data_IF_152298980890
#
_entry.id   IF_152298980890
#
_cell.length_a   1.000
_cell.length_b   1.000
_cell.length_c   1.000
_cell.angle_alpha   90.00
_cell.angle_beta   90.00
_cell.angle_gamma   90.00
#
_symmetry.space_group_name_H-M   'P 1'
#
loop_
_entity.id
_entity.type
_entity.pdbx_description
1 polymer ?
#
# COMPACT_ATOMS: atom_id res chain seq x y z
N UNK A 1 -7.60 16.99 -19.65
CA UNK A 1 -7.29 18.32 -19.38
C UNK A 1 -7.42 18.46 -17.64
N UNK A 2 -6.66 18.88 -16.51
CA UNK A 2 -6.19 19.02 -15.46
C UNK A 2 -6.67 19.99 -15.03
N UNK A 3 -7.49 20.68 -15.86
CA UNK A 3 -8.03 22.21 -15.27
C UNK A 3 -8.73 21.62 -13.69
N UNK A 4 -9.31 21.02 -13.64
CA UNK A 4 -10.50 20.35 -12.41
C UNK A 4 -9.79 19.95 -11.17
N UNK A 5 -8.42 19.62 -11.02
CA UNK A 5 -7.78 18.98 -10.13
C UNK A 5 -7.41 19.55 -8.96
N UNK A 6 -7.04 19.01 -7.79
CA UNK A 6 -6.75 20.01 -6.95
C UNK A 6 -5.29 20.28 -7.16
N UNK A 7 -4.56 21.72 -6.93
CA UNK A 7 -2.91 22.31 -7.50
C UNK A 7 -2.21 21.14 -6.47
N UNK A 8 -2.30 21.98 -5.29
CA UNK A 8 -1.95 21.52 -3.53
C UNK A 8 -3.05 21.69 -2.63
N UNK A 9 -2.39 21.06 -1.84
CA UNK A 9 -3.15 21.27 -0.25
C UNK A 9 -2.21 21.50 0.99
N UNK A 10 -2.22 23.08 1.34
CA UNK A 10 -1.12 23.88 2.20
C UNK A 10 -1.62 23.74 3.91
N UNK A 11 -0.62 23.38 4.60
CA UNK A 11 -1.17 23.14 6.06
C UNK A 11 -0.94 24.20 6.86
N UNK A 12 -1.15 24.20 8.29
CA UNK A 12 -1.33 25.79 8.92
C UNK A 12 0.38 25.64 9.59
N UNK A 13 1.20 24.83 9.26
CA UNK A 13 2.69 25.07 9.26
C UNK A 13 3.67 25.12 8.19
N UNK A 14 2.68 25.50 7.02
CA UNK A 14 3.35 25.70 5.78
C UNK A 14 3.85 24.77 4.84
N UNK A 15 3.70 23.39 5.25
CA UNK A 15 4.03 22.42 4.55
C UNK A 15 3.04 22.35 3.37
N UNK A 16 2.95 21.81 2.15
CA UNK A 16 1.95 21.22 1.51
C UNK A 16 2.22 20.04 0.72
N UNK A 17 1.20 19.25 0.46
CA UNK A 17 0.84 18.38 -0.34
C UNK A 17 0.81 18.68 -2.34
N UNK A 18 1.61 18.18 -3.17
CA UNK A 18 1.03 18.41 -4.44
C UNK A 18 0.09 17.82 -4.89
N UNK A 19 -0.14 17.76 -6.09
CA UNK A 19 -1.56 17.31 -6.65
C UNK A 19 -0.89 16.09 -6.52
N UNK A 20 -0.10 15.51 -7.14
CA UNK A 20 0.57 13.69 -7.04
C UNK A 20 0.48 13.49 -5.98
N UNK A 21 0.97 13.96 -4.97
CA UNK A 21 1.05 13.48 -3.45
C UNK A 21 -0.37 13.09 -2.80
N UNK A 22 -1.32 13.80 -3.46
CA UNK A 22 -2.81 13.79 -3.14
C UNK A 22 -3.73 12.96 -3.72
N UNK A 23 -2.81 12.53 -5.22
CA UNK A 23 -3.51 11.59 -6.05
C UNK A 23 -2.88 10.15 -5.63
N UNK A 24 -1.49 10.02 -4.88
CA UNK A 24 -0.60 8.58 -4.33
C UNK A 24 -1.45 8.27 -3.03
N UNK A 25 -1.91 9.30 -2.08
CA UNK A 25 -2.58 8.87 -0.96
C UNK A 25 -3.86 8.36 -1.61
N UNK A 26 -4.58 8.65 -1.95
CA UNK A 26 -6.11 9.08 -2.69
C UNK A 26 -6.06 7.52 -3.05
N UNK A 27 -5.08 6.92 -3.56
CA UNK A 27 -4.95 5.49 -4.18
C UNK A 27 -4.52 4.37 -3.60
N UNK A 28 -3.78 4.68 -2.89
CA UNK A 28 -3.31 3.89 -1.31
C UNK A 28 -4.15 3.23 -0.06
N UNK A 29 -3.99 2.36 0.13
CA UNK A 29 -4.75 1.89 1.17
C UNK A 29 -4.14 1.53 2.43
N UNK A 30 -4.48 2.10 3.48
CA UNK A 30 -3.47 1.86 5.20
C UNK A 30 -4.43 1.29 5.82
N UNK A 31 -4.01 0.44 6.82
CA UNK A 31 -4.10 -0.39 8.06
C UNK A 31 -4.11 1.03 8.91
N UNK A 32 -4.13 0.03 10.22
CA UNK A 32 -4.22 1.04 11.41
C UNK A 32 -3.14 0.69 12.33
N UNK A 33 -3.08 0.94 13.62
CA UNK A 33 -1.90 0.43 14.89
C UNK A 33 -2.21 -1.02 15.64
N UNK A 34 -3.26 -1.82 14.67
CA UNK A 34 -3.39 -3.46 15.15
C UNK A 34 -3.55 -3.88 14.26
N UNK A 35 -4.03 -5.18 14.74
CA UNK A 35 -3.82 -6.58 13.27
C UNK A 35 -4.62 -6.26 12.30
N UNK A 36 -4.44 -6.08 11.12
CA UNK A 36 -5.32 -5.72 10.19
C UNK A 36 -5.43 -6.83 8.61
N UNK A 37 -6.36 -6.78 8.34
CA UNK A 37 -7.07 -7.66 7.13
C UNK A 37 -7.02 -6.83 6.08
N UNK A 38 -6.20 -6.36 4.95
CA UNK A 38 -5.79 -5.94 3.81
C UNK A 38 -6.41 -6.53 2.92
N UNK A 39 -7.19 -6.38 1.82
CA UNK A 39 -7.45 -6.80 0.46
C UNK A 39 -7.32 -5.86 -0.81
N UNK A 40 -6.33 -6.20 -1.83
CA UNK A 40 -6.31 -5.45 -2.56
C UNK A 40 -7.35 -5.96 -3.62
N UNK A 41 -7.49 -5.67 -5.07
CA UNK A 41 -8.12 -5.77 -6.08
C UNK A 41 -7.39 -6.38 -7.17
N UNK A 42 -8.18 -6.33 -8.25
CA UNK A 42 -7.48 -7.20 -9.51
C UNK A 42 -6.82 -5.86 -10.75
N UNK A 43 -6.59 -4.77 -9.71
CA UNK A 43 -5.79 -3.82 -10.74
C UNK A 43 -4.35 -3.56 -9.51
N UNK A 44 -3.56 -2.95 -10.00
CA UNK A 44 -1.88 -2.84 -9.45
C UNK A 44 -2.46 -1.58 -8.22
N UNK A 45 -2.46 -2.27 -6.79
CA UNK A 45 -2.67 -1.44 -5.63
C UNK A 45 -1.52 -1.05 -5.06
N UNK A 46 -1.33 -0.34 -3.95
CA UNK A 46 -0.62 0.21 -2.96
C UNK A 46 -1.22 0.17 -1.06
N UNK A 47 -0.69 -1.39 -0.28
CA UNK A 47 -1.34 -1.70 0.53
C UNK A 47 -0.36 -1.11 1.45
N UNK A 48 -0.25 -0.55 3.00
CA UNK A 48 0.52 -0.14 3.89
C UNK A 48 0.03 -0.69 5.21
N UNK A 49 0.22 -1.44 5.90
CA UNK A 49 -0.30 -2.39 7.19
C UNK A 49 -0.16 -1.36 8.71
N UNK A 50 0.76 -0.89 8.22
CA UNK A 50 1.26 0.31 9.12
C UNK A 50 1.89 -0.50 10.70
N UNK A 51 1.12 -0.37 11.81
CA UNK A 51 1.30 -1.52 13.35
C UNK A 51 0.75 -2.26 13.33
N UNK A 52 0.93 -3.27 14.05
CA UNK A 52 0.50 -5.08 14.27
C UNK A 52 0.93 -6.13 13.50
N UNK A 53 0.03 -7.26 13.61
CA UNK A 53 0.81 -8.37 12.88
C UNK A 53 -0.60 -8.81 11.75
N UNK A 54 -0.36 -7.80 10.40
CA UNK A 54 -0.86 -7.86 9.03
C UNK A 54 -1.31 -9.07 8.17
N UNK A 55 -2.51 -9.25 7.84
CA UNK A 55 -2.62 -9.82 6.57
C UNK A 55 -3.19 -9.13 5.22
N UNK A 56 -2.12 -9.63 4.63
CA UNK A 56 -2.07 -8.30 3.09
C UNK A 56 -2.37 -9.41 1.94
N UNK A 57 -3.29 -9.16 1.35
CA UNK A 57 -3.55 -9.63 -0.15
C UNK A 57 -3.67 -8.83 -1.50
N UNK A 58 -2.81 -8.77 -2.10
CA UNK A 58 -3.19 -8.21 -3.38
C UNK A 58 -3.68 -8.88 -4.54
N UNK A 59 -3.92 -9.65 -4.35
CA UNK A 59 -4.80 -10.38 -5.64
C UNK A 59 -4.49 -10.25 -6.84
N UNK A 60 -4.92 -9.44 -7.64
CA UNK A 60 -3.88 -9.31 -8.93
C UNK A 60 -3.57 -8.34 -9.63
N UNK A 61 -2.43 -7.88 -10.61
CA UNK A 61 -1.91 -6.77 -10.73
C UNK A 61 -0.45 -6.40 -10.24
N UNK A 62 0.30 -5.41 -10.26
CA UNK A 62 1.64 -5.52 -10.17
C UNK A 62 1.57 -4.28 -8.63
N UNK A 63 1.87 -5.43 -7.68
CA UNK A 63 1.19 -4.57 -6.18
C UNK A 63 2.37 -3.83 -5.41
N UNK A 64 2.13 -3.08 -5.07
CA UNK A 64 3.46 -2.37 -3.86
C UNK A 64 2.13 -2.73 -2.22
N UNK A 65 3.25 -3.88 -1.62
CA UNK A 65 2.63 -4.47 -0.04
C UNK A 65 3.83 -3.70 0.49
N UNK A 66 3.48 -3.05 1.87
CA UNK A 66 4.03 -2.80 2.83
C UNK A 66 3.76 -3.37 4.18
N UNK A 67 4.16 -4.37 5.13
CA UNK A 67 3.68 -4.53 6.04
C UNK A 67 3.44 -3.99 7.29
N UNK A 68 5.24 -3.04 7.63
CA UNK A 68 5.07 -2.17 8.36
C UNK A 68 5.51 -2.57 9.34
N UNK A 69 5.23 -2.40 11.24
CA UNK A 69 5.82 -2.97 12.30
C UNK A 69 4.60 -4.39 12.98
N UNK A 70 5.90 -5.43 13.01
CA UNK A 70 4.86 -6.70 13.33
C UNK A 70 5.23 -7.97 12.86
N UNK A 71 4.69 -8.68 12.93
CA UNK A 71 4.78 -10.02 11.99
C UNK A 71 3.79 -10.14 11.50
N UNK A 72 4.14 -9.87 9.95
CA UNK A 72 3.39 -9.99 8.75
C UNK A 72 3.28 -10.52 8.09
N UNK A 73 2.09 -11.06 7.40
CA UNK A 73 1.81 -12.16 5.75
C UNK A 73 1.40 -11.12 4.87
N UNK A 74 2.53 -11.19 4.11
CA UNK A 74 1.88 -10.56 2.79
C UNK A 74 2.31 -11.49 1.19
N UNK A 75 1.08 -11.74 0.93
CA UNK A 75 0.67 -12.72 -0.63
C UNK A 75 0.01 -11.56 -1.73
N UNK A 76 1.04 -11.84 -2.81
CA UNK A 76 0.24 -11.35 -4.18
C UNK A 76 -0.10 -12.32 -4.83
N UNK A 77 -1.27 -11.73 -5.58
CA UNK A 77 -1.72 -12.60 -6.30
C UNK A 77 -1.30 -13.38 -7.81
N UNK A 78 -1.87 -13.33 -8.61
CA UNK A 78 -1.97 -14.54 -9.94
C UNK A 78 -0.04 -14.12 -10.47
N UNK A 79 0.84 -15.33 -11.00
CA UNK A 79 1.94 -15.49 -11.81
C UNK A 79 1.92 -14.56 -13.03
N UNK A 80 1.04 -14.02 -13.53
CA UNK A 80 1.42 -13.36 -14.69
C UNK A 80 1.42 -11.90 -14.70
N UNK A 81 1.55 -11.62 -13.12
CA UNK A 81 1.86 -10.13 -12.67
C UNK A 81 3.29 -10.30 -11.89
N UNK A 82 4.18 -10.06 -12.77
CA UNK A 82 5.61 -10.08 -12.11
C UNK A 82 5.98 -8.93 -11.28
N UNK A 83 6.01 -8.01 -11.28
CA UNK A 83 6.40 -6.67 -11.27
C UNK A 83 5.87 -5.84 -9.70
N UNK A 84 5.83 -7.18 -8.81
CA UNK A 84 5.32 -7.08 -7.53
C UNK A 84 6.06 -6.84 -6.42
N UNK A 85 6.07 -5.71 -5.36
CA UNK A 85 7.25 -5.08 -4.47
C UNK A 85 6.60 -5.99 -2.77
N UNK A 86 7.01 -6.49 -2.25
CA UNK A 86 6.86 -6.66 -1.29
C UNK A 86 7.46 -6.46 0.10
N UNK A 87 7.38 -5.23 1.31
CA UNK A 87 8.31 -5.23 2.15
C UNK A 87 7.63 -5.88 3.67
N UNK A 88 8.24 -6.47 3.99
CA UNK A 88 7.67 -7.25 4.96
C UNK A 88 8.16 -6.11 6.42
N UNK A 89 8.94 -5.08 6.64
CA UNK A 89 9.28 -4.40 7.45
C UNK A 89 10.12 -4.68 9.03
N UNK A 90 9.46 -4.67 10.25
CA UNK A 90 9.92 -4.97 11.49
C UNK A 90 9.34 -6.00 12.08
N UNK A 91 9.78 -7.21 12.00
CA UNK A 91 9.37 -8.17 12.55
C UNK A 91 9.75 -9.53 11.83
N UNK A 92 8.65 -10.83 12.33
CA UNK A 92 9.07 -11.69 11.49
C UNK A 92 8.25 -12.21 10.44
N UNK A 93 8.53 -11.68 9.27
CA UNK A 93 7.33 -11.56 8.15
C UNK A 93 7.55 -13.02 7.31
N UNK A 94 6.36 -13.08 6.50
CA UNK A 94 6.13 -14.09 5.22
C UNK A 94 5.59 -13.58 4.47
N UNK A 95 6.59 -13.74 3.04
CA UNK A 95 6.71 -12.81 2.20
C UNK A 95 6.38 -14.40 1.25
N UNK A 96 4.68 -14.56 0.25
CA UNK A 96 4.50 -15.08 -0.47
C UNK A 96 4.21 -14.56 -2.14
N UNK A 97 5.41 -14.29 -2.93
CA UNK A 97 5.44 -14.12 -4.30
C UNK A 97 4.84 -15.16 -5.10
N UNK A 98 4.59 -15.27 -5.60
CA UNK A 98 4.30 -16.04 -7.39
C UNK A 98 5.36 -16.11 -8.22
N UNK A 99 5.76 -17.63 -8.81
CA UNK A 99 6.87 -17.25 -9.39
C UNK A 99 6.43 -17.81 -10.97
#
# INVERSE_FOLDING_TARGET
>A
DKSDIVDKVVFSDGTFLSAEEVFELARSQFGTSGNDTLNGSNQSDKIYGLDGDDHIDGVGGNDYLDGGKGNDTLVVGQSRYTENILVGGQGDDILKGVC
#
